data_IF_766198503663
#
_entry.id   IF_766198503663
#
_cell.length_a   1.000
_cell.length_b   1.000
_cell.length_c   1.000
_cell.angle_alpha   90.00
_cell.angle_beta   90.00
_cell.angle_gamma   90.00
#
_symmetry.space_group_name_H-M   'P 1'
#
loop_
_entity.id
_entity.type
_entity.pdbx_description
1 polymer ?
#
# COMPACT_ATOMS: atom_id res chain seq x y z
N UNK A 1 -17.78 10.85 0.65
CA UNK A 1 -17.31 9.30 -0.07
C UNK A 1 -17.42 8.04 1.38
N UNK A 2 -17.83 7.07 1.34
CA UNK A 2 -17.99 6.22 2.27
C UNK A 2 -15.97 5.82 2.29
N UNK A 3 -15.96 5.67 3.50
CA UNK A 3 -14.33 5.04 3.80
C UNK A 3 -14.03 3.76 3.05
N UNK A 4 -12.79 3.38 2.80
CA UNK A 4 -12.51 2.54 1.97
C UNK A 4 -11.20 1.86 1.92
N UNK A 5 -10.27 0.89 1.83
CA UNK A 5 -9.60 0.36 1.56
C UNK A 5 -8.85 0.58 0.11
N UNK A 6 -7.89 1.31 -0.03
CA UNK A 6 -7.13 1.31 -1.54
C UNK A 6 -5.93 1.13 -1.43
N UNK A 7 -5.59 0.20 -2.43
CA UNK A 7 -4.05 -0.37 -2.49
C UNK A 7 -3.25 0.35 -3.90
N UNK A 8 -2.15 0.85 -3.81
CA UNK A 8 -1.35 1.35 -5.05
C UNK A 8 -0.03 0.50 -5.32
N UNK A 9 0.08 0.19 -6.62
CA UNK A 9 1.37 -0.59 -7.10
C UNK A 9 2.16 0.96 -7.42
N UNK A 10 3.55 1.18 -6.83
CA UNK A 10 4.21 2.18 -7.10
C UNK A 10 5.75 1.62 -7.72
N UNK A 11 5.52 2.59 -8.85
CA UNK A 11 6.73 2.43 -9.64
C UNK A 11 8.11 3.09 -8.70
N UNK A 12 8.79 3.76 -10.08
CA UNK A 12 10.35 5.06 -10.05
C UNK A 12 9.53 6.16 -9.80
N UNK A 13 10.04 6.95 -9.16
CA UNK A 13 9.65 8.24 -8.63
C UNK A 13 8.61 8.49 -7.75
N UNK A 14 8.32 7.63 -7.29
CA UNK A 14 6.70 7.68 -6.94
C UNK A 14 5.30 7.29 -7.97
N UNK A 15 5.48 6.79 -8.99
CA UNK A 15 4.59 6.42 -10.32
C UNK A 15 3.41 5.76 -9.50
N UNK A 16 2.30 5.92 -9.75
CA UNK A 16 1.16 5.15 -9.47
C UNK A 16 1.06 3.95 -11.05
N UNK A 17 1.81 3.02 -11.14
CA UNK A 17 1.66 1.90 -12.14
C UNK A 17 -0.25 1.46 -11.81
N UNK A 18 -0.65 1.19 -10.59
CA UNK A 18 -1.81 0.38 -10.65
C UNK A 18 -2.65 0.93 -9.36
N UNK A 19 -3.53 0.82 -9.08
CA UNK A 19 -4.34 0.93 -8.22
C UNK A 19 -5.66 -0.29 -8.24
N UNK A 20 -6.33 -0.46 -7.02
CA UNK A 20 -7.45 -0.89 -6.76
C UNK A 20 -8.22 -0.36 -5.21
N UNK A 21 -9.42 -0.20 -5.27
CA UNK A 21 -10.21 -0.14 -4.08
C UNK A 21 -11.30 -1.48 -3.74
N UNK A 22 -11.08 -1.82 -2.53
CA UNK A 22 -12.38 -2.82 -1.44
C UNK A 22 -14.08 -1.46 -1.63
N UNK A 23 -14.52 -2.35 -1.30
CA UNK A 23 -15.80 -2.22 -0.50
C UNK A 23 -15.73 -1.71 0.78
N UNK A 24 -15.15 -2.15 1.82
CA UNK A 24 -14.58 -2.06 2.95
C UNK A 24 -13.65 -1.41 3.23
N UNK A 25 -14.21 -0.22 4.59
CA UNK A 25 -12.95 0.62 5.22
C UNK A 25 -11.50 0.00 6.47
N UNK A 26 -11.61 -1.58 6.46
CA UNK A 26 -10.82 -2.32 7.18
C UNK A 26 -10.26 -3.57 6.59
N UNK A 27 -10.81 -3.87 5.68
CA UNK A 27 -10.38 -5.04 4.90
C UNK A 27 -9.88 -4.45 3.56
N UNK A 28 -8.99 -5.27 3.15
CA UNK A 28 -8.88 -4.79 1.46
C UNK A 28 -8.53 -6.78 1.14
N UNK A 29 -9.81 -7.21 0.88
CA UNK A 29 -9.54 -8.70 0.23
C UNK A 29 -8.80 -9.42 -0.73
N UNK A 30 -8.53 -10.18 -0.80
CA UNK A 30 -7.63 -10.93 -1.55
C UNK A 30 -8.14 -10.97 -3.19
N UNK A 31 -7.32 -10.35 -4.06
CA UNK A 31 -8.04 -9.82 -5.51
C UNK A 31 -7.01 -10.71 -6.57
N UNK A 32 -7.07 -11.64 -7.36
CA UNK A 32 -6.73 -11.99 -8.36
C UNK A 32 -6.51 -10.66 -9.08
N UNK A 33 -7.14 -9.73 -9.21
CA UNK A 33 -6.86 -8.82 -10.61
C UNK A 33 -5.19 -8.09 -9.91
N UNK A 34 -5.29 -7.83 -8.53
CA UNK A 34 -3.87 -7.60 -7.78
C UNK A 34 -2.99 -8.28 -8.04
N UNK A 35 -3.08 -9.69 -7.66
CA UNK A 35 -2.24 -10.35 -8.34
C UNK A 35 -1.33 -10.35 -9.80
N UNK A 36 -2.58 -10.56 -10.32
CA UNK A 36 -2.43 -10.24 -11.61
C UNK A 36 -1.36 -8.97 -12.53
N UNK A 37 -1.71 -8.25 -12.00
CA UNK A 37 -1.15 -6.71 -11.84
C UNK A 37 0.47 -6.48 -11.10
N UNK A 38 0.46 -7.28 -10.04
CA UNK A 38 1.81 -7.47 -9.53
C UNK A 38 2.69 -8.67 -9.99
N UNK A 39 2.28 -9.40 -10.42
CA UNK A 39 2.63 -10.26 -11.29
C UNK A 39 3.44 -9.57 -13.29
N UNK A 40 2.35 -9.17 -13.54
CA UNK A 40 2.85 -8.18 -14.40
C UNK A 40 4.03 -6.92 -14.32
N UNK A 41 3.66 -6.32 -13.33
CA UNK A 41 4.75 -5.04 -13.10
C UNK A 41 5.91 -5.59 -12.13
N UNK A 42 6.07 -6.84 -12.08
CA UNK A 42 6.94 -7.30 -10.86
C UNK A 42 8.41 -6.79 -11.18
N UNK A 43 8.87 -6.67 -12.56
CA UNK A 43 10.09 -5.35 -12.84
C UNK A 43 9.80 -3.71 -12.47
N UNK A 44 8.98 -3.84 -12.32
CA UNK A 44 8.66 -1.84 -11.95
C UNK A 44 8.20 -1.66 -10.77
N UNK A 45 7.60 -2.57 -10.24
CA UNK A 45 7.01 -2.34 -8.75
C UNK A 45 8.01 -1.77 -7.81
N UNK A 46 8.51 -0.88 -7.14
CA UNK A 46 9.58 -0.63 -6.18
C UNK A 46 8.80 -0.39 -4.66
N UNK A 47 7.20 0.20 -4.67
CA UNK A 47 6.73 0.40 -3.74
C UNK A 47 4.94 -0.25 -3.65
N UNK A 48 4.49 -1.25 -2.63
CA UNK A 48 3.03 -1.11 -2.39
C UNK A 48 2.60 -0.28 -1.15
N UNK A 49 1.56 0.48 -1.30
CA UNK A 49 1.22 1.02 -0.27
C UNK A 49 -0.49 1.07 -0.11
N UNK A 50 -1.09 0.68 0.95
CA UNK A 50 -2.72 0.57 1.27
C UNK A 50 -2.53 1.42 1.85
N UNK A 51 -4.26 2.08 2.58
CA UNK A 51 -5.03 2.86 3.41
C UNK A 51 -5.54 2.42 4.11
N UNK A 52 -5.28 2.74 5.53
CA UNK A 52 -6.18 2.39 6.50
C UNK A 52 -7.40 3.66 6.90
N UNK A 53 -8.36 3.62 6.47
CA UNK A 53 -8.77 4.74 6.71
C UNK A 53 -9.56 5.06 7.93
N UNK A 54 -9.61 4.12 8.94
CA UNK A 54 -10.29 4.43 9.94
C UNK A 54 -8.78 4.39 11.11
N UNK A 55 -7.41 3.80 10.53
CA UNK A 55 -6.44 3.42 11.45
C UNK A 55 -6.66 1.87 11.48
N UNK A 56 -5.49 1.53 12.13
CA UNK A 56 -4.44 1.86 13.05
C UNK A 56 -3.72 2.44 11.77
N UNK A 57 -2.70 3.18 12.25
CA UNK A 57 -1.25 3.56 11.69
C UNK A 57 -0.10 2.75 12.28
N UNK A 58 -0.37 1.22 11.77
CA UNK A 58 0.38 0.16 11.71
C UNK A 58 0.17 -0.74 10.43
N UNK A 59 0.89 -1.90 10.45
CA UNK A 59 0.36 -2.90 9.31
C UNK A 59 -0.24 -4.59 10.28
N UNK A 60 -1.04 -4.66 9.85
CA UNK A 60 -1.81 -6.11 10.60
C UNK A 60 -0.90 -7.39 10.96
N UNK A 61 -1.45 -8.08 11.08
CA UNK A 61 -0.57 -9.65 10.51
C UNK A 61 -1.07 -10.39 9.94
N UNK A 62 -2.61 -9.45 8.80
CA UNK A 62 -2.47 -10.26 7.46
C UNK A 62 -1.63 -9.60 6.26
N UNK A 63 -1.60 -8.08 7.04
CA UNK A 63 -0.16 -7.77 6.04
C UNK A 63 0.97 -8.00 6.06
N UNK A 64 1.59 -8.48 7.12
CA UNK A 64 2.66 -8.58 7.46
C UNK A 64 3.16 -9.86 7.21
N UNK A 65 1.87 -11.07 6.61
CA UNK A 65 2.18 -12.21 5.93
C UNK A 65 2.29 -11.78 4.41
N UNK A 66 1.73 -11.26 4.02
CA UNK A 66 1.29 -10.97 2.67
C UNK A 66 2.58 -10.22 1.90
N UNK A 67 3.18 -9.45 3.09
CA UNK A 67 4.45 -8.86 2.85
C UNK A 67 5.77 -9.49 2.73
N UNK A 68 5.74 -10.95 3.54
CA UNK A 68 6.50 -11.61 3.96
C UNK A 68 6.41 -12.33 2.44
N UNK A 69 5.58 -12.70 2.18
CA UNK A 69 5.17 -14.06 1.03
C UNK A 69 5.69 -12.99 -0.74
N UNK A 70 5.35 -11.51 -0.41
CA UNK A 70 6.15 -10.75 -2.06
C UNK A 70 6.92 -10.99 -2.16
N UNK A 71 7.98 -10.76 -1.03
CA UNK A 71 8.92 -10.78 -0.82
C UNK A 71 10.15 -11.98 -1.13
N UNK A 72 9.32 -12.90 -1.00
CA UNK A 72 10.38 -14.56 -0.83
C UNK A 72 9.64 -14.39 -3.05
N UNK A 73 8.29 -14.16 -2.93
CA UNK A 73 7.92 -14.47 -4.28
C UNK A 73 9.13 -13.39 -5.20
N UNK A 74 9.36 -12.05 -4.83
CA UNK A 74 10.02 -11.24 -6.09
C UNK A 74 11.66 -11.26 -5.58
N UNK A 75 11.65 -12.08 -4.48
CA UNK A 75 13.37 -12.17 -4.51
C UNK A 75 14.18 -10.72 -4.76
N UNK A 76 14.07 -9.52 -4.45
CA UNK A 76 14.08 -8.26 -4.24
C UNK A 76 13.72 -7.40 -3.22
N UNK A 77 14.55 -6.37 -2.88
CA UNK A 77 14.34 -5.34 -1.99
C UNK A 77 12.84 -4.26 -2.70
N UNK A 78 11.94 -4.25 -1.75
CA UNK A 78 10.27 -3.91 -1.75
C UNK A 78 10.16 -2.96 -0.79
N UNK A 79 9.53 -1.90 -0.85
CA UNK A 79 9.01 -0.53 0.07
C UNK A 79 7.30 -1.11 0.04
N UNK A 80 6.82 -0.87 1.64
CA UNK A 80 5.47 -1.10 1.98
C UNK A 80 5.39 0.56 2.88
N UNK A 81 3.83 1.13 1.98
CA UNK A 81 3.57 1.86 3.09
C UNK A 81 2.30 1.70 3.89
N UNK A 82 1.79 1.96 4.93
CA UNK A 82 0.20 2.32 5.34
C UNK A 82 -0.02 3.45 5.58
N UNK A 83 -1.37 4.38 4.84
CA UNK A 83 -1.52 5.56 5.43
C UNK A 83 -2.89 5.45 6.13
N UNK A 84 -2.72 6.33 7.45
CA UNK A 84 -3.40 6.28 7.74
C UNK A 84 -4.23 7.97 8.19
N UNK A 85 -4.98 8.48 8.81
CA UNK A 85 -4.89 9.78 9.28
C UNK A 85 -4.28 9.96 10.03
N UNK A 86 -3.38 9.83 10.97
CA UNK A 86 -2.18 9.56 11.84
C UNK A 86 -1.16 9.98 11.03
N UNK A 87 -0.73 9.83 9.36
CA UNK A 87 0.11 10.32 8.44
C UNK A 87 0.85 8.82 7.53
N UNK A 88 1.68 8.58 7.54
CA UNK A 88 2.26 7.74 6.66
C UNK A 88 3.31 6.45 7.08
N UNK A 89 3.13 5.10 7.66
CA UNK A 89 4.41 4.65 7.98
C UNK A 89 5.39 4.10 6.70
N UNK A 90 5.63 3.75 6.64
CA UNK A 90 6.79 3.61 5.40
C UNK A 90 7.49 2.23 5.88
N UNK A 91 7.62 1.15 5.25
CA UNK A 91 8.10 -0.02 5.99
C UNK A 91 9.57 -0.35 4.79
N UNK A 92 10.78 -0.01 4.77
CA UNK A 92 11.77 -0.41 3.68
C UNK A 92 13.02 -1.24 4.73
N UNK A 93 14.10 -1.71 3.69
CA UNK A 93 15.37 -3.06 4.49
C UNK A 93 14.77 -3.27 5.88
N UNK A 94 13.76 -3.72 6.22
CA UNK A 94 12.96 -4.68 7.59
C UNK A 94 12.75 -3.34 8.53
N UNK A 95 12.79 -1.90 8.38
CA UNK A 95 12.91 -0.96 9.05
C UNK A 95 11.64 -0.29 9.14
N UNK A 96 10.99 0.30 10.11
CA UNK A 96 9.72 1.52 10.00
C UNK A 96 10.40 2.79 10.19
N UNK A 97 9.82 3.77 9.57
CA UNK A 97 9.43 5.16 9.49
C UNK A 97 8.56 5.66 9.73
N UNK A 98 8.04 6.52 10.56
CA UNK A 98 7.15 8.12 10.08
C UNK A 98 7.39 8.37 8.97
N UNK A 99 6.79 8.80 7.51
CA UNK A 99 7.27 9.90 6.76
C UNK A 99 7.18 11.31 7.44
N UNK A 100 8.25 11.95 7.42
CA UNK A 100 7.92 13.17 7.50
C UNK A 100 7.36 14.07 6.20
N UNK A 101 7.88 13.77 5.43
CA UNK A 101 7.31 14.42 4.21
C UNK A 101 6.82 13.51 3.19
N UNK A 102 5.27 13.40 3.18
CA UNK A 102 4.46 12.57 2.72
C UNK A 102 4.65 13.09 0.69
N UNK A 103 4.62 11.91 0.05
CA UNK A 103 4.62 11.97 -1.51
C UNK A 103 3.45 12.09 -2.10
N UNK A 104 3.67 13.19 -3.16
CA UNK A 104 2.22 12.90 -4.10
C UNK A 104 1.13 11.63 -3.93
N UNK A 105 1.62 10.78 -4.24
CA UNK A 105 0.33 9.83 -4.51
C UNK A 105 -0.01 9.47 -3.30
N UNK A 106 0.19 9.77 -1.94
CA UNK A 106 -0.28 9.93 -0.65
C UNK A 106 -1.61 10.57 -0.81
N UNK A 107 -1.31 11.64 -0.85
CA UNK A 107 -2.70 12.63 -1.16
C UNK A 107 -3.98 12.15 -2.01
N UNK A 108 -3.47 11.09 -3.18
CA UNK A 108 -4.68 10.39 -4.40
C UNK A 108 -4.74 9.39 -3.14
N UNK A 109 -4.07 8.42 -2.90
CA UNK A 109 -4.63 7.57 -1.60
C UNK A 109 -5.75 8.02 -0.78
N UNK A 110 -5.28 8.95 -0.08
CA UNK A 110 -6.17 9.56 0.85
C UNK A 110 -7.94 9.49 0.39
N UNK A 111 -7.62 10.76 -0.92
CA UNK A 111 -8.36 11.27 -1.73
C UNK A 111 -9.62 9.77 -1.91
N UNK A 112 -8.84 8.60 -2.49
CA UNK A 112 -9.52 7.42 -3.05
C UNK A 112 -10.25 6.45 -1.95
N UNK A 113 -9.49 6.75 -0.80
CA UNK A 113 -10.31 6.22 0.29
C UNK A 113 -10.96 6.93 1.36
N UNK A 114 -11.22 7.68 0.79
CA UNK A 114 -12.41 8.61 1.67
C UNK A 114 -11.57 9.00 2.79
N UNK A 115 -10.45 9.56 3.10
CA UNK A 115 -10.07 10.06 4.24
C UNK A 115 -9.54 11.82 3.92
N UNK A 116 -10.21 12.27 4.52
CA UNK A 116 -10.79 13.99 4.63
C UNK A 116 -10.10 14.45 5.75
#
# INVERSE_FOLDING_TARGET
MNPREVCLLIGRGGEVLWSEASDSAVSLPDSRARWEALWRLRGEVEEIAHSHPLGPLAFSAEDETTMEALLLALGRPLRFSVVAPGGTLLRADGREALLAEEPPWVALLRAHSGMT
#
